data_IF_178524794465
#
_entry.id   IF_178524794465
#
_cell.length_a   1.000
_cell.length_b   1.000
_cell.length_c   1.000
_cell.angle_alpha   90.00
_cell.angle_beta   90.00
_cell.angle_gamma   90.00
#
_symmetry.space_group_name_H-M   'P 1'
#
loop_
_entity.id
_entity.type
_entity.pdbx_description
1 polymer ?
#
# COMPACT_ATOMS: atom_id res chain seq x y z
N UNK A 1 -2.76 -11.65 5.16
CA UNK A 1 -3.72 -12.27 6.35
C UNK A 1 -3.39 -13.87 6.07
N UNK A 2 -4.40 -14.62 6.88
CA UNK A 2 -4.24 -16.09 6.66
C UNK A 2 -5.38 -16.35 5.58
N UNK A 3 -4.71 -17.26 4.59
CA UNK A 3 -5.55 -18.04 3.70
C UNK A 3 -6.01 -19.03 3.35
N UNK A 4 -7.50 -19.32 4.01
CA UNK A 4 -8.34 -20.58 4.84
C UNK A 4 -8.15 -21.83 3.27
N UNK A 5 -8.59 -21.24 1.91
CA UNK A 5 -8.60 -22.14 0.82
C UNK A 5 -7.31 -23.27 1.10
N UNK A 6 -6.07 -22.95 1.15
CA UNK A 6 -4.93 -23.79 0.92
C UNK A 6 -4.18 -24.38 2.29
N UNK A 7 -5.04 -23.81 3.56
CA UNK A 7 -4.62 -24.47 4.70
C UNK A 7 -5.01 -25.40 5.13
N UNK A 8 -4.55 -26.25 6.33
CA UNK A 8 -4.56 -27.21 7.46
C UNK A 8 -5.31 -27.10 8.50
N UNK A 9 -5.78 -26.03 8.92
CA UNK A 9 -6.41 -24.91 9.59
C UNK A 9 -7.79 -24.86 8.94
N UNK A 10 -9.32 -25.40 8.64
CA UNK A 10 -10.13 -25.04 8.19
C UNK A 10 -11.18 -24.48 9.07
N UNK A 11 -10.81 -24.46 10.27
CA UNK A 11 -11.64 -23.69 11.04
C UNK A 11 -11.26 -22.70 11.77
N UNK A 12 -10.08 -22.35 11.14
CA UNK A 12 -9.59 -20.92 11.83
C UNK A 12 -9.99 -19.72 11.48
N UNK A 13 -10.64 -18.98 12.06
CA UNK A 13 -10.94 -18.01 11.66
C UNK A 13 -10.49 -16.33 11.30
N UNK A 14 -10.65 -15.61 10.22
CA UNK A 14 -9.55 -14.56 9.40
C UNK A 14 -9.87 -13.55 10.39
N UNK A 15 -8.76 -12.93 10.86
CA UNK A 15 -8.91 -11.30 11.79
C UNK A 15 -9.86 -10.29 10.87
N UNK A 16 -10.72 -9.89 11.55
CA UNK A 16 -11.29 -8.78 10.63
C UNK A 16 -10.09 -7.32 11.20
N UNK A 17 -10.64 -6.40 10.01
CA UNK A 17 -10.01 -5.13 9.83
C UNK A 17 -9.42 -4.78 11.33
N UNK A 18 -10.44 -4.51 12.06
CA UNK A 18 -9.97 -3.89 13.12
C UNK A 18 -8.47 -4.07 14.42
N UNK A 19 -8.68 -5.68 14.09
CA UNK A 19 -7.88 -6.88 14.61
C UNK A 19 -6.58 -6.68 14.22
N UNK A 20 -6.39 -6.36 12.90
CA UNK A 20 -5.42 -6.67 11.91
C UNK A 20 -4.82 -5.24 12.27
N UNK A 21 -5.64 -3.99 12.23
CA UNK A 21 -4.97 -2.53 12.36
C UNK A 21 -4.87 -2.40 14.14
N UNK A 22 -5.54 -2.88 15.14
CA UNK A 22 -4.91 -2.72 16.43
C UNK A 22 -3.46 -3.94 16.12
N UNK A 23 -3.07 -4.85 16.03
CA UNK A 23 -1.84 -5.85 15.76
C UNK A 23 -0.57 -5.03 15.32
N UNK A 24 -1.14 -4.47 14.54
CA UNK A 24 -0.25 -3.35 13.66
C UNK A 24 -0.05 -2.10 14.44
N UNK A 25 -0.48 -1.78 15.40
CA UNK A 25 -0.02 -0.37 16.31
C UNK A 25 0.64 -1.25 17.66
N UNK A 26 -0.03 -2.49 17.41
CA UNK A 26 0.70 -3.12 19.27
C UNK A 26 2.12 -3.25 18.96
N UNK A 27 2.37 -3.86 17.47
CA UNK A 27 3.20 -4.30 17.02
C UNK A 27 4.85 -2.70 17.07
N UNK A 28 4.05 -1.76 16.67
CA UNK A 28 4.90 -0.52 16.68
C UNK A 28 5.51 -0.19 18.14
N UNK A 29 4.11 -0.58 18.95
CA UNK A 29 4.81 0.08 20.06
C UNK A 29 5.99 -1.07 20.99
N UNK A 30 5.77 -2.58 20.70
CA UNK A 30 6.20 -3.62 21.27
C UNK A 30 7.44 -3.79 20.55
N UNK A 31 7.74 -3.95 19.47
CA UNK A 31 8.86 -4.26 18.61
C UNK A 31 9.83 -3.09 18.58
N UNK A 32 10.52 -2.32 19.42
CA UNK A 32 11.06 -1.13 19.89
C UNK A 32 12.26 -1.48 18.62
N UNK A 33 12.79 -2.98 18.24
CA UNK A 33 14.28 -3.21 18.03
C UNK A 33 14.10 -3.39 16.02
N UNK A 34 12.76 -3.06 15.59
CA UNK A 34 12.39 -3.12 14.38
C UNK A 34 11.94 -1.96 13.79
N UNK A 35 12.76 -1.52 13.03
CA UNK A 35 12.66 0.19 12.56
C UNK A 35 11.21 -0.23 11.75
N UNK A 36 11.43 -0.82 10.92
CA UNK A 36 10.02 -0.73 9.36
C UNK A 36 9.35 -1.91 10.18
N UNK A 37 7.53 -1.19 9.76
CA UNK A 37 6.27 -2.32 9.93
C UNK A 37 5.89 -1.85 8.59
N UNK A 38 5.93 -3.42 7.45
CA UNK A 38 5.34 -3.29 6.48
C UNK A 38 3.49 -3.36 6.43
N UNK A 39 3.00 -2.55 5.72
CA UNK A 39 1.56 -2.54 4.89
C UNK A 39 1.84 -3.77 3.67
N UNK A 40 1.69 -4.93 3.48
CA UNK A 40 1.44 -5.66 2.39
C UNK A 40 0.06 -5.59 1.66
N UNK A 41 0.40 -4.91 0.30
CA UNK A 41 -1.13 -4.59 0.03
C UNK A 41 -2.06 -6.00 -0.91
N UNK A 42 -1.36 -6.68 -1.32
CA UNK A 42 -1.50 -7.73 -1.55
C UNK A 42 -1.88 -8.98 -0.91
N UNK A 43 -2.01 -8.86 0.76
CA UNK A 43 -2.81 -9.09 1.56
C UNK A 43 -3.59 -8.60 2.10
N UNK A 44 -3.44 -7.36 2.46
CA UNK A 44 -4.34 -6.76 3.20
C UNK A 44 -5.86 -5.91 1.94
N UNK A 45 -5.68 -5.87 1.36
CA UNK A 45 -6.40 -4.85 0.35
C UNK A 45 -5.65 -3.55 0.31
N UNK A 46 -6.26 -2.41 -0.77
CA UNK A 46 -5.68 -1.04 -1.16
C UNK A 46 -6.41 -0.53 0.42
N UNK A 47 -7.43 -0.66 0.71
CA UNK A 47 -8.12 0.12 1.87
C UNK A 47 -7.39 0.15 2.81
N UNK A 48 -7.00 -1.19 3.25
CA UNK A 48 -6.67 -1.49 4.84
C UNK A 48 -5.25 -1.41 4.88
N UNK A 49 -4.79 -1.04 3.94
CA UNK A 49 -2.92 -0.72 3.81
C UNK A 49 -3.04 0.42 3.77
N UNK A 50 -3.76 1.76 2.86
CA UNK A 50 -3.76 2.55 3.82
C UNK A 50 -4.08 2.95 4.99
N UNK A 51 -5.14 2.72 5.56
CA UNK A 51 -5.35 2.51 7.21
C UNK A 51 -4.04 1.93 7.84
N UNK A 52 -3.27 1.16 7.97
CA UNK A 52 -2.54 0.72 8.50
C UNK A 52 -1.26 1.44 8.62
N UNK A 53 -0.71 2.58 8.03
CA UNK A 53 -0.22 3.73 7.30
C UNK A 53 -0.37 4.69 8.71
N UNK A 54 -1.82 5.04 9.47
CA UNK A 54 -1.68 5.71 10.24
C UNK A 54 -2.17 5.27 11.73
N UNK A 55 -1.70 3.43 11.40
CA UNK A 55 -1.86 2.83 12.54
C UNK A 55 -0.74 2.11 12.95
N UNK A 56 0.05 2.63 12.29
CA UNK A 56 2.20 2.51 13.04
C UNK A 56 2.50 1.58 12.16
N UNK A 57 2.38 1.31 10.38
CA UNK A 57 2.88 1.09 9.58
C UNK A 57 3.78 2.23 9.09
N UNK A 58 4.96 1.97 7.99
CA UNK A 58 5.80 3.30 7.66
C UNK A 58 5.97 2.37 6.01
N UNK A 59 5.88 1.08 6.29
CA UNK A 59 6.06 1.09 4.70
C UNK A 59 5.39 0.30 3.60
N UNK A 60 4.80 0.63 3.08
CA UNK A 60 3.61 0.20 1.98
C UNK A 60 4.57 -0.60 0.78
N UNK A 61 3.84 -1.64 0.66
CA UNK A 61 4.41 -2.90 -0.83
C UNK A 61 3.43 -3.75 -0.85
N UNK A 62 3.96 -4.30 -1.96
CA UNK A 62 2.92 -5.18 -2.92
C UNK A 62 2.71 -4.53 -4.09
N UNK A 63 4.12 -3.68 -4.89
CA UNK A 63 3.82 -3.74 -6.18
C UNK A 63 3.78 -5.54 -7.00
N UNK A 64 2.98 -5.64 -7.82
CA UNK A 64 2.84 -7.11 -8.45
C UNK A 64 4.12 -7.05 -9.38
N UNK A 65 4.75 -8.16 -8.76
CA UNK A 65 6.26 -8.72 -9.21
C UNK A 65 6.40 -9.16 -10.15
N UNK A 66 4.98 -9.29 -10.75
CA UNK A 66 5.07 -9.69 -12.05
C UNK A 66 5.83 -8.92 -13.10
N UNK A 67 5.67 -7.35 -13.05
CA UNK A 67 6.20 -6.88 -13.73
C UNK A 67 7.68 -6.44 -13.96
N UNK A 68 8.43 -6.47 -13.12
CA UNK A 68 9.65 -6.44 -13.20
C UNK A 68 10.03 -7.06 -13.64
N UNK A 69 10.35 -8.87 -14.01
CA UNK A 69 10.05 -10.15 -14.07
C UNK A 69 9.77 -9.90 -15.79
N UNK A 70 8.44 -9.30 -15.95
CA UNK A 70 8.17 -9.06 -17.44
C UNK A 70 8.67 -8.25 -18.10
N UNK A 71 9.07 -7.20 -17.28
CA UNK A 71 10.14 -6.20 -18.34
C UNK A 71 11.08 -6.50 -18.38
N UNK A 72 12.03 -7.07 -17.88
CA UNK A 72 13.56 -8.05 -17.85
C UNK A 72 12.92 -8.70 -19.16
N UNK A 73 11.81 -10.08 -19.46
CA UNK A 73 11.03 -10.64 -20.34
C UNK A 73 10.78 -10.16 -21.56
N UNK A 74 10.66 -8.46 -21.52
CA UNK A 74 10.38 -7.65 -22.65
C UNK A 74 8.53 -7.14 -22.94
N UNK A 75 8.34 -7.41 -21.76
CA UNK A 75 6.86 -6.34 -21.60
C UNK A 75 6.81 -4.92 -21.80
N UNK A 76 5.65 -4.33 -22.22
CA UNK A 76 5.15 -2.67 -22.02
C UNK A 76 4.54 -2.75 -21.02
N UNK A 77 4.20 -3.27 -20.13
CA UNK A 77 3.05 -2.76 -19.04
C UNK A 77 3.62 -1.51 -17.98
N UNK A 78 2.68 -0.23 -18.17
CA UNK A 78 3.49 0.70 -17.43
C UNK A 78 3.74 0.45 -15.96
N UNK A 79 4.79 0.13 -15.18
CA UNK A 79 5.44 0.25 -13.81
C UNK A 79 5.18 1.41 -13.16
N UNK A 80 4.83 2.25 -13.68
CA UNK A 80 4.56 3.93 -12.94
C UNK A 80 3.42 4.31 -12.71
N UNK A 81 2.07 3.42 -13.60
CA UNK A 81 1.12 3.47 -12.95
C UNK A 81 0.77 3.02 -11.44
N UNK A 82 1.68 1.54 -11.03
CA UNK A 82 1.13 1.14 -9.87
C UNK A 82 2.09 2.05 -8.70
N UNK A 83 3.55 2.28 -9.00
CA UNK A 83 4.18 3.58 -8.15
C UNK A 83 3.19 4.69 -7.73
N UNK A 84 2.60 5.76 -8.67
CA UNK A 84 1.74 6.68 -8.75
C UNK A 84 0.60 6.04 -7.78
N UNK A 85 -0.04 5.16 -8.16
CA UNK A 85 -1.07 4.68 -7.05
C UNK A 85 -0.26 4.42 -5.41
N UNK A 86 0.55 3.47 -4.99
CA UNK A 86 1.13 3.68 -3.74
C UNK A 86 1.23 4.45 -3.22
N UNK A 87 2.35 5.85 -4.40
CA UNK A 87 2.41 7.51 -4.26
C UNK A 87 1.27 7.98 -3.02
N UNK A 88 0.11 7.80 -4.09
CA UNK A 88 -1.60 8.40 -3.86
C UNK A 88 -1.64 7.86 -2.10
N UNK A 89 -1.90 6.46 -1.97
CA UNK A 89 -2.50 5.87 -0.58
C UNK A 89 -1.25 6.38 0.41
N UNK A 90 -0.16 6.81 -0.09
CA UNK A 90 0.43 7.23 1.20
C UNK A 90 0.46 8.57 1.80
N UNK A 91 -0.19 9.41 0.75
CA UNK A 91 -0.21 10.74 0.45
C UNK A 91 -1.93 11.06 1.31
N UNK A 92 -2.98 9.97 0.91
CA UNK A 92 -4.38 10.07 1.26
C UNK A 92 -4.33 9.82 3.00
N UNK A 93 -3.38 8.74 3.57
CA UNK A 93 -2.92 8.25 4.47
C UNK A 93 -2.20 9.52 5.67
N UNK A 94 -1.70 10.55 4.53
CA UNK A 94 -2.04 11.70 5.55
C UNK A 94 0.34 12.33 5.35
N UNK A 95 0.48 11.00 4.65
CA UNK A 95 2.12 11.06 4.78
C UNK A 95 2.98 11.12 3.39
N UNK A 96 4.02 11.26 3.80
CA UNK A 96 4.88 11.73 2.28
C UNK A 96 5.39 9.93 1.70
N UNK A 97 5.32 10.02 0.65
CA UNK A 97 5.57 9.40 -0.23
C UNK A 97 7.71 9.35 -0.68
N UNK A 98 7.97 8.33 -0.26
CA UNK A 98 9.44 7.91 -0.18
C UNK A 98 9.82 6.67 -0.68
N UNK A 99 10.33 6.56 -2.12
CA UNK A 99 10.55 5.34 -2.43
C UNK A 99 12.27 4.48 -1.48
N UNK A 100 12.18 3.87 -1.30
CA UNK A 100 13.50 2.93 -0.93
C UNK A 100 14.11 2.13 -1.33
N UNK A 101 15.56 1.68 -1.17
CA UNK A 101 16.01 0.55 -2.01
C UNK A 101 15.76 -1.10 -0.79
N UNK A 102 16.20 -1.74 -1.27
CA UNK A 102 15.50 -3.05 -0.84
C UNK A 102 16.28 -3.10 0.52
N UNK A 103 17.15 -2.74 1.05
CA UNK A 103 17.80 -3.17 2.12
C UNK A 103 17.97 -1.30 3.09
N UNK A 104 16.89 -0.57 2.99
CA UNK A 104 16.88 0.43 3.61
C UNK A 104 17.27 1.91 4.11
N UNK A 105 18.39 1.64 3.27
CA UNK A 105 19.52 2.51 2.87
C UNK A 105 19.77 3.99 1.72
N UNK A 106 18.94 3.73 0.94
CA UNK A 106 19.15 5.00 0.27
C UNK A 106 17.33 5.11 -0.24
N UNK A 107 16.88 6.46 -0.14
CA UNK A 107 15.70 7.44 0.16
C UNK A 107 15.66 8.30 -0.56
N UNK A 108 14.45 8.13 -1.70
CA UNK A 108 14.30 9.21 -2.69
C UNK A 108 13.03 9.69 -2.92
N UNK A 109 12.85 11.05 -2.14
CA UNK A 109 11.24 11.43 -2.25
C UNK A 109 10.63 11.03 -3.43
N UNK A 110 9.50 10.52 -3.97
CA UNK A 110 8.59 10.83 -4.97
C UNK A 110 7.54 11.41 -5.58
N UNK A 111 6.87 12.18 -6.11
CA UNK A 111 5.74 13.23 -5.86
C UNK A 111 5.26 12.48 -7.62
N UNK A 112 3.99 11.73 -7.31
CA UNK A 112 2.97 11.66 -8.44
C UNK A 112 3.07 13.06 -9.37
N UNK A 113 2.92 12.99 -10.41
CA UNK A 113 2.22 13.71 -11.27
C UNK A 113 1.19 14.46 -11.21
N UNK A 114 0.64 15.59 -10.67
CA UNK A 114 -1.06 15.94 -10.91
C UNK A 114 -1.44 15.73 -12.06
N UNK A 115 -1.53 15.50 -13.36
CA UNK A 115 -1.87 15.05 -14.02
C UNK A 115 -3.28 14.65 -14.63
N UNK A 116 -3.36 13.51 -13.12
CA UNK A 116 -4.91 12.84 -13.43
C UNK A 116 -5.65 13.22 -12.78
N UNK A 117 -5.51 14.84 -12.18
CA UNK A 117 -6.59 15.77 -11.98
C UNK A 117 -7.57 16.16 -12.85
N UNK A 118 -7.49 15.67 -13.95
CA UNK A 118 -7.92 15.87 -15.21
C UNK A 118 -10.02 15.36 -15.40
N UNK A 119 -10.50 16.19 -15.16
CA UNK A 119 -11.93 15.60 -15.15
C UNK A 119 -12.91 15.05 -14.21
N UNK A 120 -12.90 15.55 -12.60
CA UNK A 120 -13.73 15.82 -12.20
C UNK A 120 -14.85 17.11 -11.73
N UNK A 121 -15.05 17.91 -13.23
CA UNK A 121 -16.09 18.63 -13.25
C UNK A 121 -17.61 18.43 -12.47
N UNK A 122 -17.13 18.67 -11.24
CA UNK A 122 -18.93 18.59 -10.58
C UNK A 122 -20.15 19.46 -11.82
N UNK A 123 -21.07 18.40 -11.58
CA UNK A 123 -22.28 18.73 -12.37
C UNK A 123 -22.66 20.32 -12.07
N UNK A 124 -22.43 21.15 -12.38
CA UNK A 124 -23.04 22.48 -11.88
C UNK A 124 -24.44 22.49 -12.47
N UNK A 125 -25.29 22.26 -11.76
CA UNK A 125 -26.99 22.41 -12.61
C UNK A 125 -26.66 23.83 -12.81
N UNK A 126 -26.91 23.93 -14.05
CA UNK A 126 -27.28 25.15 -14.92
C UNK A 126 -28.74 25.38 -14.95
N UNK A 127 -29.51 25.91 -13.79
CA UNK A 127 -30.62 26.74 -13.48
C UNK A 127 -30.86 27.84 -14.86
N UNK A 128 -31.63 27.34 -15.76
CA UNK A 128 -31.87 28.62 -16.55
C UNK A 128 -33.67 28.66 -15.85
#
# INVERSE_FOLDING_TARGET
PYLPDHSRLPDAQLASATEVLRLIAVSRLMLDNIPHIKAYRMNLGDPLAELALRHGADDIDGTVGHEEIMHEAGSQTPLDDDRVKLARQIIDAGARPVQRNTIYTQFRRFEPDDDDRGSMRLPIAMMG
#
